data_IF_151965871324
#
_entry.id   IF_151965871324
#
_cell.length_a   1.000
_cell.length_b   1.000
_cell.length_c   1.000
_cell.angle_alpha   90.00
_cell.angle_beta   90.00
_cell.angle_gamma   90.00
#
_symmetry.space_group_name_H-M   'P 1'
#
loop_
_entity.id
_entity.type
_entity.pdbx_description
1 polymer ?
#
# COMPACT_ATOMS: atom_id res chain seq x y z
N UNK A 1 25.75 36.27 -21.84
CA UNK A 1 24.65 35.49 -21.55
C UNK A 1 24.62 34.13 -20.91
N UNK A 2 24.95 34.09 -19.83
CA UNK A 2 25.38 32.75 -19.22
C UNK A 2 23.64 31.96 -19.20
N UNK A 3 23.15 30.89 -20.02
CA UNK A 3 21.81 30.63 -19.42
C UNK A 3 21.93 29.27 -18.33
N UNK A 4 21.67 29.81 -17.17
CA UNK A 4 21.21 28.83 -16.23
C UNK A 4 20.12 27.95 -16.32
N UNK A 5 20.69 26.87 -16.63
CA UNK A 5 19.95 25.43 -16.04
C UNK A 5 19.54 25.69 -14.83
N UNK A 6 18.13 25.41 -14.78
CA UNK A 6 17.09 25.59 -13.89
C UNK A 6 17.15 24.56 -13.31
N UNK A 7 17.82 23.70 -12.71
CA UNK A 7 17.47 21.92 -12.05
C UNK A 7 15.99 21.94 -11.68
N UNK A 8 16.08 20.66 -12.33
CA UNK A 8 15.15 19.60 -12.01
C UNK A 8 13.74 20.23 -11.49
N UNK A 9 12.87 20.64 -11.91
CA UNK A 9 11.75 20.64 -11.25
C UNK A 9 11.52 18.92 -10.31
N UNK A 10 11.06 19.66 -8.87
CA UNK A 10 11.22 18.46 -7.86
C UNK A 10 9.58 17.89 -7.93
N UNK A 11 10.17 15.84 -8.88
CA UNK A 11 9.16 15.31 -9.09
C UNK A 11 8.39 15.19 -7.26
N UNK A 12 7.46 15.38 -7.80
CA UNK A 12 6.39 15.00 -6.61
C UNK A 12 6.03 13.50 -6.83
N UNK A 13 6.68 12.80 -6.04
CA UNK A 13 6.53 11.79 -5.59
C UNK A 13 4.76 11.59 -5.09
N UNK A 14 3.73 11.83 -6.27
CA UNK A 14 2.59 11.43 -5.54
C UNK A 14 2.64 10.03 -5.58
N UNK A 15 2.70 9.42 -4.55
CA UNK A 15 2.39 8.17 -4.36
C UNK A 15 1.13 7.96 -4.30
N UNK A 16 1.01 6.88 -5.10
CA UNK A 16 -0.33 6.05 -5.52
C UNK A 16 -0.57 5.90 -4.41
N UNK A 17 -1.67 5.51 -3.88
CA UNK A 17 -2.92 4.81 -2.47
C UNK A 17 -3.60 4.29 -3.00
N UNK A 18 -3.44 3.42 -2.71
CA UNK A 18 -4.40 1.72 -2.74
C UNK A 18 -5.18 1.37 -1.93
N UNK A 19 -6.48 0.98 -1.92
CA UNK A 19 -7.19 0.74 -0.94
C UNK A 19 -7.20 -1.02 -0.92
N UNK A 20 -6.79 -1.47 -0.21
CA UNK A 20 -6.71 -3.47 -0.25
C UNK A 20 -7.61 -3.69 0.69
N UNK A 21 -8.59 -4.44 0.25
CA UNK A 21 -9.43 -5.21 1.08
C UNK A 21 -8.81 -6.65 1.18
N UNK A 22 -9.05 -7.34 2.74
CA UNK A 22 -8.91 -9.06 2.74
C UNK A 22 -10.05 -9.38 3.14
N UNK A 23 -9.70 -10.84 2.85
CA UNK A 23 -11.34 -11.34 3.83
C UNK A 23 -10.31 -12.43 4.79
N UNK A 24 -10.70 -12.24 5.94
CA UNK A 24 -9.81 -13.04 6.98
C UNK A 24 -10.78 -14.07 8.23
N UNK A 25 -10.67 -15.57 8.52
CA UNK A 25 -11.60 -15.48 9.20
C UNK A 25 -11.14 -15.29 10.57
N UNK A 26 -12.44 -14.89 11.25
CA UNK A 26 -12.49 -14.03 12.52
C UNK A 26 -12.56 -15.50 13.54
N UNK A 27 -11.21 -15.71 14.11
CA UNK A 27 -10.87 -15.96 15.66
C UNK A 27 -11.96 -16.71 16.70
N UNK A 28 -12.84 -15.46 16.66
CA UNK A 28 -13.60 -15.14 17.63
C UNK A 28 -14.88 -15.87 17.63
N UNK A 29 -15.28 -15.53 16.41
CA UNK A 29 -16.54 -15.74 15.67
C UNK A 29 -16.97 -16.75 14.73
N UNK A 30 -15.65 -17.44 14.16
CA UNK A 30 -15.36 -18.43 13.37
C UNK A 30 -15.99 -17.85 11.66
N UNK A 31 -16.61 -16.85 11.27
CA UNK A 31 -17.26 -16.23 10.38
C UNK A 31 -15.69 -15.42 9.42
N UNK A 32 -15.99 -15.05 8.35
CA UNK A 32 -14.74 -14.19 7.69
C UNK A 32 -15.92 -12.89 7.42
N UNK A 33 -14.78 -12.05 8.10
CA UNK A 33 -14.66 -10.60 8.20
C UNK A 33 -13.91 -9.88 7.26
N UNK A 34 -13.75 -8.71 6.71
CA UNK A 34 -13.19 -7.70 5.72
C UNK A 34 -11.75 -7.23 6.67
N UNK A 35 -10.68 -6.53 6.29
CA UNK A 35 -9.95 -6.09 6.57
C UNK A 35 -9.48 -4.72 5.53
N UNK A 36 -9.83 -3.85 5.61
CA UNK A 36 -9.82 -2.94 4.53
C UNK A 36 -8.44 -2.08 5.02
N UNK A 37 -7.51 -1.45 4.26
CA UNK A 37 -6.35 -0.85 4.22
C UNK A 37 -5.76 0.20 3.48
N UNK A 38 -5.57 1.58 3.71
CA UNK A 38 -5.08 2.44 2.88
C UNK A 38 -3.77 1.79 2.81
N UNK A 39 -3.04 1.65 1.68
CA UNK A 39 -1.55 1.06 1.39
C UNK A 39 -1.01 1.81 0.32
N UNK A 40 0.72 1.97 0.38
CA UNK A 40 1.02 2.04 -1.10
C UNK A 40 1.55 0.59 -1.82
N UNK A 41 2.07 1.05 -2.98
CA UNK A 41 2.35 -0.39 -3.83
C UNK A 41 2.97 -1.05 -3.14
N UNK A 42 4.66 -0.63 -2.34
CA UNK A 42 5.35 -1.11 -2.14
C UNK A 42 4.68 -1.83 -1.05
N UNK A 43 3.49 -1.81 -0.53
CA UNK A 43 2.93 -2.83 1.25
C UNK A 43 2.44 -3.36 0.37
N UNK A 44 1.57 -3.56 -0.84
CA UNK A 44 0.37 -4.69 -1.32
C UNK A 44 0.76 -6.10 -1.07
N UNK A 45 2.28 -6.40 -1.86
CA UNK A 45 2.50 -7.75 -1.37
C UNK A 45 2.71 -8.36 0.26
N UNK A 46 3.31 -7.25 1.08
CA UNK A 46 2.90 -7.76 2.71
C UNK A 46 2.13 -8.08 3.26
N UNK A 47 0.66 -6.66 2.28
CA UNK A 47 -0.33 -6.84 2.97
C UNK A 47 -1.51 -8.52 2.65
N UNK A 48 -0.95 -8.95 1.42
CA UNK A 48 -1.74 -10.21 1.42
C UNK A 48 -0.66 -11.18 1.06
N UNK A 49 0.56 -11.32 1.70
CA UNK A 49 1.58 -12.20 2.22
C UNK A 49 0.97 -12.56 3.95
N UNK A 50 0.01 -12.91 3.87
CA UNK A 50 -0.45 -14.04 4.95
C UNK A 50 -0.03 -15.26 5.07
N UNK A 51 1.84 -14.96 5.89
CA UNK A 51 2.05 -16.92 6.37
C UNK A 51 1.27 -17.21 7.30
N UNK A 52 0.16 -17.94 7.29
CA UNK A 52 -0.57 -18.98 8.26
C UNK A 52 0.99 -19.70 8.90
N UNK A 53 1.23 -18.81 10.20
CA UNK A 53 1.87 -19.59 11.45
C UNK A 53 0.76 -19.88 12.17
N UNK A 54 1.27 -21.78 11.60
CA UNK A 54 0.57 -22.75 12.14
C UNK A 54 0.86 -22.75 13.67
#
# INVERSE_FOLDING_TARGET
>A
MSKKIVENKKKKNDKKMIMAIRVIKSKKSGFYTFENKIITDNEVDKFFQYKIKN
#
